data_IF_581261475859
#
_entry.id   IF_581261475859
#
_cell.length_a   1.000
_cell.length_b   1.000
_cell.length_c   1.000
_cell.angle_alpha   90.00
_cell.angle_beta   90.00
_cell.angle_gamma   90.00
#
_symmetry.space_group_name_H-M   'P 1'
#
loop_
_entity.id
_entity.type
_entity.pdbx_description
1 polymer ?
#
# COMPACT_ATOMS: atom_id res chain seq x y z
N UNK A 1 -27.44 -1.13 -10.65
CA UNK A 1 -25.99 -1.91 -10.43
C UNK A 1 -24.70 -0.93 -10.34
N UNK A 2 -25.22 0.05 -9.74
CA UNK A 2 -24.26 0.71 -10.45
C UNK A 2 -22.83 1.68 -9.23
N UNK A 3 -23.25 1.27 -7.97
CA UNK A 3 -22.63 2.43 -6.85
C UNK A 3 -22.67 1.26 -5.90
N UNK A 4 -22.71 -0.12 -6.07
CA UNK A 4 -21.80 -1.02 -4.61
C UNK A 4 -20.72 -1.39 -5.04
N UNK A 5 -20.67 -1.27 -6.42
CA UNK A 5 -18.76 -1.89 -7.04
C UNK A 5 -17.88 -0.67 -6.80
N UNK A 6 -18.60 0.69 -7.28
CA UNK A 6 -17.68 1.70 -7.07
C UNK A 6 -17.02 2.06 -5.44
N UNK A 7 -17.58 1.29 -4.51
CA UNK A 7 -16.75 1.20 -3.56
C UNK A 7 -15.75 0.09 -2.62
N UNK A 8 -16.28 -0.78 -3.97
CA UNK A 8 -15.37 -2.06 -4.13
C UNK A 8 -13.69 -1.50 -4.31
N UNK A 9 -13.33 -0.46 -5.76
CA UNK A 9 -12.76 -0.05 -6.16
C UNK A 9 -11.56 0.53 -5.30
N UNK A 10 -10.45 0.53 -5.50
CA UNK A 10 -9.12 0.65 -4.63
C UNK A 10 -9.64 2.49 -5.21
N UNK A 11 -8.63 3.36 -4.29
CA UNK A 11 -8.71 4.31 -4.51
C UNK A 11 -7.25 5.09 -4.41
N UNK A 12 -6.74 6.11 -5.01
CA UNK A 12 -5.42 6.67 -4.87
C UNK A 12 -5.52 8.32 -4.95
N UNK A 13 -4.79 8.83 -3.54
CA UNK A 13 -4.47 10.12 -3.58
C UNK A 13 -2.80 10.78 -3.98
N UNK A 14 -2.08 9.62 -4.35
CA UNK A 14 -0.87 10.07 -4.55
C UNK A 14 -0.21 11.07 -3.82
N UNK A 15 -0.43 10.85 -2.58
CA UNK A 15 0.26 11.75 -1.51
C UNK A 15 0.20 10.43 -0.45
N UNK A 16 1.28 11.54 0.88
CA UNK A 16 1.67 10.62 1.78
C UNK A 16 2.84 9.53 1.86
N UNK A 17 1.60 7.96 1.96
CA UNK A 17 2.27 6.95 2.43
C UNK A 17 2.19 6.00 1.00
N UNK A 18 1.26 6.42 0.07
CA UNK A 18 -0.36 5.43 -0.56
C UNK A 18 0.78 4.69 -1.23
N UNK A 19 -0.10 3.19 -1.35
CA UNK A 19 1.19 2.65 -2.23
C UNK A 19 0.60 2.31 -3.29
N UNK A 20 1.23 2.66 -4.70
CA UNK A 20 0.44 2.80 -6.02
C UNK A 20 1.17 1.25 -6.15
N UNK A 21 1.56 0.68 -5.85
CA UNK A 21 1.72 -0.99 -6.21
C UNK A 21 0.25 -1.45 -5.68
N UNK A 22 -0.06 -1.09 -4.83
CA UNK A 22 -1.45 -2.05 -3.96
C UNK A 22 -2.31 -1.48 -4.78
N UNK A 23 -2.47 -0.43 -5.62
CA UNK A 23 -3.43 0.05 -5.68
C UNK A 23 -3.72 -0.56 -7.07
N UNK A 24 -2.24 -0.54 -7.96
CA UNK A 24 -2.41 -1.70 -9.13
C UNK A 24 -3.08 -2.90 -9.11
N UNK A 25 -2.81 -3.38 -8.07
CA UNK A 25 -2.42 -4.92 -7.90
C UNK A 25 -4.43 -4.87 -7.31
N UNK A 26 -4.71 -4.17 -6.39
CA UNK A 26 -6.25 -4.22 -6.79
C UNK A 26 -7.54 -4.05 -7.23
N UNK A 27 -6.78 -2.80 -8.59
CA UNK A 27 -7.53 -2.95 -9.97
C UNK A 27 -7.45 -3.83 -10.77
N UNK A 28 -6.08 -4.84 -11.10
CA UNK A 28 -5.58 -5.98 -11.82
C UNK A 28 -6.61 -7.29 -10.96
N UNK A 29 -7.18 -7.45 -9.64
CA UNK A 29 -8.07 -8.66 -8.97
C UNK A 29 -9.39 -8.34 -9.63
N UNK A 30 -9.65 -7.05 -9.38
CA UNK A 30 -11.02 -6.78 -9.96
C UNK A 30 -10.93 -6.98 -11.38
N UNK A 31 -10.09 -6.37 -12.08
CA UNK A 31 -10.48 -6.24 -13.78
C UNK A 31 -10.43 -8.02 -13.59
N UNK A 32 -9.56 -8.62 -13.00
CA UNK A 32 -9.45 -10.39 -13.25
C UNK A 32 -10.97 -10.96 -13.08
N UNK A 33 -10.83 -10.90 -11.76
CA UNK A 33 -12.43 -11.67 -11.27
C UNK A 33 -13.83 -11.44 -11.91
N UNK A 34 -13.48 -10.07 -12.68
CA UNK A 34 -14.93 -9.37 -13.54
C UNK A 34 -14.77 -9.50 -14.79
N UNK A 35 -14.14 -9.90 -15.26
CA UNK A 35 -13.46 -10.18 -16.69
C UNK A 35 -13.29 -8.95 -17.59
N UNK A 36 -13.18 -7.35 -16.85
CA UNK A 36 -13.45 -6.28 -16.89
C UNK A 36 -12.07 -5.80 -18.22
N UNK A 37 -13.31 -5.19 -19.51
CA UNK A 37 -12.27 -4.78 -21.26
C UNK A 37 -11.46 -3.49 -20.42
N UNK A 38 -10.23 -3.70 -20.84
CA UNK A 38 -9.30 -2.39 -20.34
C UNK A 38 -10.20 -0.71 -20.72
N UNK A 39 -10.99 -0.88 -21.51
CA UNK A 39 -11.67 0.61 -21.54
C UNK A 39 -12.96 0.70 -20.34
N UNK A 40 -13.28 -0.48 -19.78
CA UNK A 40 -14.26 -0.05 -18.50
C UNK A 40 -12.79 0.44 -17.29
N UNK A 41 -12.04 -0.07 -17.15
CA UNK A 41 -10.99 0.23 -16.25
C UNK A 41 -10.74 1.68 -16.21
N UNK A 42 -10.10 1.91 -17.80
CA UNK A 42 -9.52 3.06 -17.84
C UNK A 42 -10.21 4.24 -17.53
N UNK A 43 -11.70 3.96 -18.06
CA UNK A 43 -13.10 4.99 -17.74
C UNK A 43 -13.40 5.40 -16.17
N UNK A 44 -12.98 4.86 -15.19
CA UNK A 44 -12.98 5.22 -14.13
C UNK A 44 -12.26 5.29 -13.56
N UNK A 45 -10.75 5.48 -14.13
CA UNK A 45 -9.39 6.25 -13.17
C UNK A 45 -10.06 7.71 -12.53
N UNK A 46 -10.74 8.53 -13.76
CA UNK A 46 -10.82 9.64 -12.77
C UNK A 46 -11.73 9.71 -11.85
N UNK A 47 -12.95 8.35 -11.20
CA UNK A 47 -13.24 8.34 -10.02
C UNK A 47 -12.23 7.86 -8.92
N UNK A 48 -11.50 7.04 -9.38
CA UNK A 48 -10.08 6.04 -8.53
C UNK A 48 -9.04 7.11 -7.90
N UNK A 49 -8.64 8.03 -9.14
CA UNK A 49 -7.43 9.31 -8.34
C UNK A 49 -8.15 10.17 -7.86
N UNK A 50 -7.84 10.11 -6.95
CA UNK A 50 -8.36 11.59 -5.85
C UNK A 50 -7.09 12.59 -5.30
N UNK A 51 -6.83 13.85 -4.74
CA UNK A 51 -5.96 14.65 -4.60
C UNK A 51 -4.89 15.34 -5.65
N UNK A 52 -3.84 14.75 -5.43
CA UNK A 52 -2.83 15.39 -6.37
C UNK A 52 -2.39 14.27 -7.64
N UNK A 53 -2.98 12.82 -7.45
CA UNK A 53 -3.02 11.47 -8.34
C UNK A 53 -3.88 12.23 -9.57
N UNK A 54 -5.15 12.85 -8.68
CA UNK A 54 -6.64 13.22 -10.46
C UNK A 54 -6.08 14.02 -11.10
N UNK A 55 -5.08 15.67 -10.48
CA UNK A 55 -4.94 16.21 -11.15
C UNK A 55 -3.82 15.67 -12.35
N UNK A 56 -2.76 15.32 -11.84
CA UNK A 56 -1.76 14.60 -12.52
C UNK A 56 -2.65 13.62 -13.81
N UNK A 57 -3.92 12.69 -13.41
CA UNK A 57 -4.20 11.97 -14.22
C UNK A 57 -4.86 13.41 -15.49
N UNK A 58 -5.64 14.03 -14.97
CA UNK A 58 -6.18 14.88 -15.76
C UNK A 58 -5.09 15.55 -16.93
N UNK A 59 -4.18 16.00 -16.35
CA UNK A 59 -3.09 16.65 -17.31
C UNK A 59 -2.20 15.56 -18.63
N UNK A 60 -2.31 14.15 -18.10
CA UNK A 60 -1.55 12.96 -18.87
C UNK A 60 -2.82 12.73 -19.61
N UNK A 61 -4.55 12.61 -19.63
CA UNK A 61 -4.86 11.99 -20.28
C UNK A 61 -5.36 13.32 -21.37
N UNK A 62 -5.73 14.28 -20.93
CA UNK A 62 -5.57 15.46 -21.61
C UNK A 62 -4.45 15.87 -23.01
N UNK A 63 -3.16 15.19 -22.63
CA UNK A 63 -1.84 15.13 -23.48
C UNK A 63 -2.05 14.01 -24.48
N UNK A 64 -2.26 12.80 -23.80
CA UNK A 64 -2.02 11.59 -24.58
C UNK A 64 -3.42 10.64 -25.06
N UNK A 65 -4.85 11.62 -24.83
CA UNK A 65 -6.11 10.82 -24.94
C UNK A 65 -6.30 9.67 -24.50
N UNK A 66 -7.19 8.89 -25.16
CA UNK A 66 -7.21 6.98 -24.86
C UNK A 66 -5.78 6.28 -24.76
N UNK A 67 -5.56 6.27 -23.66
CA UNK A 67 -4.30 4.81 -23.62
C UNK A 67 -4.99 3.62 -23.27
N UNK A 68 -4.27 2.64 -23.21
CA UNK A 68 -4.55 1.41 -22.45
C UNK A 68 -4.25 1.29 -21.54
N UNK A 69 -4.68 0.01 -21.01
CA UNK A 69 -4.76 0.11 -19.14
C UNK A 69 -3.19 -0.40 -18.72
N UNK A 70 -2.39 -0.85 -19.14
CA UNK A 70 -0.88 -1.24 -19.87
C UNK A 70 -0.42 -0.21 -19.81
N UNK A 71 -0.89 0.99 -20.82
CA UNK A 71 0.10 1.60 -20.72
C UNK A 71 0.16 2.85 -19.32
N UNK A 72 -1.08 3.18 -18.86
CA UNK A 72 -1.65 4.07 -17.51
C UNK A 72 -0.58 3.20 -15.89
N UNK A 73 -0.56 1.38 -16.17
CA UNK A 73 0.35 0.81 -14.94
C UNK A 73 1.35 1.20 -15.19
N UNK A 74 2.08 1.35 -16.36
CA UNK A 74 3.44 2.25 -16.50
C UNK A 74 3.68 3.56 -15.87
N UNK A 75 2.47 4.27 -16.70
CA UNK A 75 2.44 5.64 -15.99
C UNK A 75 2.56 6.13 -14.02
N UNK A 76 2.05 5.25 -14.03
CA UNK A 76 1.55 5.47 -12.38
C UNK A 76 2.94 4.61 -11.80
N UNK A 77 3.31 4.14 -12.26
CA UNK A 77 4.79 3.73 -11.74
C UNK A 77 5.65 4.07 -11.65
N UNK A 78 6.20 5.01 -12.99
CA UNK A 78 7.36 5.90 -13.48
C UNK A 78 6.78 7.01 -12.48
N UNK A 79 5.87 7.34 -12.00
CA UNK A 79 5.38 8.96 -11.33
C UNK A 79 5.63 8.22 -10.05
N UNK A 80 5.31 7.40 -9.16
CA UNK A 80 5.10 6.97 -7.55
C UNK A 80 6.11 6.07 -7.55
N UNK A 81 6.80 5.43 -8.55
CA UNK A 81 8.13 4.66 -7.84
C UNK A 81 9.59 4.84 -7.73
N UNK A 82 9.19 6.37 -7.38
CA UNK A 82 10.81 6.94 -7.33
C UNK A 82 11.24 6.90 -6.17
N UNK A 83 12.76 7.28 -6.11
CA UNK A 83 13.47 7.11 -4.79
C UNK A 83 13.02 8.20 -3.65
N UNK A 84 12.30 9.20 -3.91
CA UNK A 84 11.71 9.81 -2.94
C UNK A 84 10.54 9.24 -2.16
N UNK A 85 9.98 8.91 -2.80
CA UNK A 85 8.82 8.33 -2.35
C UNK A 85 8.96 6.91 -1.37
N UNK A 86 10.27 6.17 -1.67
CA UNK A 86 10.96 4.99 -1.40
C UNK A 86 11.55 5.79 -0.30
N UNK A 87 12.18 6.68 -0.13
CA UNK A 87 12.84 6.93 1.17
C UNK A 87 11.62 7.52 2.16
N UNK A 88 10.89 8.24 1.96
CA UNK A 88 9.86 9.01 2.51
C UNK A 88 9.15 7.88 3.37
N UNK A 89 8.46 6.54 2.51
CA UNK A 89 7.81 5.35 3.03
C UNK A 89 9.10 4.77 4.12
N UNK A 90 10.43 4.73 3.68
CA UNK A 90 11.72 4.18 4.70
C UNK A 90 11.40 5.24 5.53
N UNK A 91 11.53 6.58 5.76
CA UNK A 91 11.65 7.10 7.31
C UNK A 91 10.48 7.01 7.84
N UNK A 92 9.33 6.89 7.01
CA UNK A 92 8.05 6.81 8.25
C UNK A 92 8.53 5.31 8.79
N UNK A 93 8.67 4.09 8.01
CA UNK A 93 9.02 3.08 8.96
C UNK A 93 10.39 3.16 10.05
N UNK A 94 10.98 3.61 9.85
CA UNK A 94 12.41 3.87 10.88
C UNK A 94 11.78 5.21 12.13
N UNK A 95 11.34 6.35 11.94
CA UNK A 95 10.42 7.16 12.85
C UNK A 95 8.85 6.39 13.35
N UNK A 96 8.66 5.48 13.16
CA UNK A 96 7.36 5.38 13.76
C UNK A 96 7.28 4.01 14.83
N UNK A 97 8.27 4.38 16.07
CA UNK A 97 7.80 3.77 17.15
C UNK A 97 6.65 3.45 17.85
N UNK A 98 6.65 2.55 18.13
CA UNK A 98 5.39 1.75 19.11
C UNK A 98 5.37 2.38 20.51
N UNK A 99 4.38 3.00 20.76
CA UNK A 99 3.95 3.86 22.14
C UNK A 99 2.70 2.45 22.49
N UNK A 100 3.24 1.90 23.71
CA UNK A 100 2.33 1.15 24.32
C UNK A 100 1.46 2.00 25.13
N UNK A 101 1.60 2.84 25.63
CA UNK A 101 0.56 3.91 26.32
C UNK A 101 -0.37 4.74 24.96
N UNK A 102 -0.73 5.22 23.90
CA UNK A 102 -0.82 5.27 23.15
C UNK A 102 -1.29 4.56 21.42
N UNK A 103 -0.72 3.99 21.70
CA UNK A 103 -0.92 2.78 20.33
C UNK A 103 -1.74 1.53 20.54
N UNK A 104 -2.33 1.17 19.25
CA UNK A 104 -2.56 -0.38 19.75
C UNK A 104 -1.23 -0.88 18.66
N UNK A 105 -1.50 -2.37 19.16
CA UNK A 105 -0.14 -3.11 18.73
C UNK A 105 -0.64 -3.41 17.13
N UNK A 106 -1.81 -4.17 17.38
CA UNK A 106 -2.48 -4.43 15.64
C UNK A 106 -2.33 -3.37 14.40
N UNK A 107 -3.02 -2.35 14.75
CA UNK A 107 -2.79 -0.97 13.14
C UNK A 107 -1.52 -0.97 13.50
N UNK A 108 -0.46 -0.92 14.34
CA UNK A 108 0.84 -0.06 13.81
C UNK A 108 1.71 -1.73 13.42
N UNK A 109 1.51 -2.80 13.53
CA UNK A 109 2.01 -3.59 13.27
C UNK A 109 1.60 -3.62 11.35
N UNK A 110 0.29 -3.84 11.17
CA UNK A 110 0.09 -4.03 9.73
C UNK A 110 0.28 -2.35 9.07
N UNK A 111 0.46 -1.24 9.26
CA UNK A 111 1.08 -0.55 9.24
C UNK A 111 2.72 -0.36 8.61
N UNK A 112 3.71 -0.87 9.68
CA UNK A 112 4.57 -1.33 9.50
C UNK A 112 4.77 -2.84 8.63
N UNK A 113 4.25 -3.44 8.02
CA UNK A 113 4.37 -4.51 6.91
C UNK A 113 3.31 -3.93 5.46
N UNK A 114 2.31 -3.12 6.05
CA UNK A 114 2.36 -2.48 4.70
C UNK A 114 3.44 -1.70 4.00
N UNK A 115 3.82 -0.30 4.54
CA UNK A 115 5.34 0.00 4.23
C UNK A 115 6.54 -0.89 4.03
N UNK A 116 6.75 -2.04 4.82
CA UNK A 116 7.89 -2.87 4.54
C UNK A 116 7.35 -3.56 2.91
N UNK A 117 6.61 -4.16 2.39
CA UNK A 117 5.73 -4.82 1.57
C UNK A 117 5.84 -4.13 0.48
N UNK A 118 5.24 -2.92 0.60
CA UNK A 118 5.29 -1.96 -0.79
C UNK A 118 7.16 -1.51 -1.00
N UNK A 119 7.75 -1.23 -0.23
CA UNK A 119 9.49 -1.33 0.09
C UNK A 119 10.35 -2.60 -0.66
N UNK A 120 9.80 -3.47 -0.80
CA UNK A 120 10.41 -4.60 -0.70
C UNK A 120 9.35 -6.02 -1.50
N UNK A 121 9.09 -5.91 -2.52
CA UNK A 121 7.87 -6.52 -3.10
C UNK A 121 7.91 -8.21 -2.66
N UNK A 122 9.42 -8.41 -2.87
CA UNK A 122 10.08 -9.94 -2.69
C UNK A 122 11.01 -10.20 -1.34
N UNK A 123 10.68 -9.68 -0.36
CA UNK A 123 10.57 -9.96 0.91
C UNK A 123 9.94 -11.09 1.49
N UNK A 124 9.85 -12.22 2.29
CA UNK A 124 9.51 -12.93 2.70
C UNK A 124 8.80 -12.53 3.60
N UNK A 125 7.32 -12.74 3.88
CA UNK A 125 6.25 -12.19 4.79
C UNK A 125 7.17 -12.87 6.81
N UNK A 126 7.98 -13.20 6.86
CA UNK A 126 8.68 -13.91 8.04
C UNK A 126 10.12 -13.11 8.10
N UNK A 127 10.43 -12.17 6.65
CA UNK A 127 11.60 -11.33 7.25
C UNK A 127 11.03 -10.04 6.84
N UNK A 128 9.51 -9.46 7.00
CA UNK A 128 8.72 -8.30 7.40
C UNK A 128 8.51 -8.42 8.57
N UNK A 129 8.01 -9.66 9.13
CA UNK A 129 7.61 -9.67 10.44
C UNK A 129 8.42 -9.87 11.00
N UNK A 130 10.02 -10.30 10.75
CA UNK A 130 11.39 -9.53 12.13
C UNK A 130 11.86 -8.58 11.94
N UNK A 131 11.52 -7.51 11.24
CA UNK A 131 11.94 -6.55 10.99
C UNK A 131 10.84 -5.41 11.60
N UNK A 132 9.62 -5.94 11.81
CA UNK A 132 8.52 -4.65 12.72
C UNK A 132 8.81 -4.80 14.23
N UNK A 133 9.33 -5.61 14.59
CA UNK A 133 9.47 -5.52 16.28
C UNK A 133 11.11 -4.97 16.38
N UNK A 134 11.42 -4.39 15.48
CA UNK A 134 12.90 -3.70 15.87
C UNK A 134 12.48 -2.16 16.13
N UNK A 135 11.09 -1.84 15.48
CA UNK A 135 10.44 -0.41 15.97
C UNK A 135 10.06 -0.35 17.19
N UNK A 136 9.81 -1.95 17.96
CA UNK A 136 9.15 -1.71 19.44
C UNK A 136 10.91 -1.40 19.91
N UNK A 137 11.04 -0.44 20.59
CA UNK A 137 12.24 -0.05 21.31
C UNK A 137 12.12 -0.73 22.64
N UNK A 138 13.10 -1.22 23.77
CA UNK A 138 13.54 -1.55 24.61
C UNK A 138 12.97 -2.83 25.40
N UNK A 139 12.10 -3.17 26.59
CA UNK A 139 11.59 -4.21 26.44
C UNK A 139 10.94 -4.85 26.19
N UNK A 140 9.98 -3.86 25.30
CA UNK A 140 8.78 -4.61 24.11
C UNK A 140 9.20 -5.12 22.62
N UNK A 141 10.75 -4.87 22.55
CA UNK A 141 11.22 -5.50 21.44
C UNK A 141 11.50 -6.90 21.66
N UNK A 142 12.09 -7.23 22.79
CA UNK A 142 12.45 -8.39 23.59
C UNK A 142 11.22 -9.17 23.95
N UNK A 143 10.03 -8.87 24.24
CA UNK A 143 8.72 -9.48 24.33
C UNK A 143 8.15 -10.03 22.93
N UNK A 144 8.03 -9.24 21.99
CA UNK A 144 7.79 -9.60 21.50
C UNK A 144 8.65 -10.69 20.21
N UNK A 145 9.73 -10.53 20.03
CA UNK A 145 10.86 -11.35 19.62
C UNK A 145 10.87 -12.47 19.70
N UNK A 146 10.25 -12.87 21.87
CA UNK A 146 10.29 -14.26 21.87
C UNK A 146 9.08 -14.89 22.03
N UNK A 147 7.81 -13.86 20.85
CA UNK A 147 6.90 -14.81 20.83
C UNK A 147 7.14 -14.69 19.27
N UNK A 148 7.85 -14.17 18.52
CA UNK A 148 8.12 -14.51 16.98
C UNK A 148 9.00 -15.41 16.66
N UNK A 149 8.01 -16.95 16.71
CA UNK A 149 8.74 -17.88 16.17
C UNK A 149 8.52 -18.24 14.34
N UNK A 150 8.70 -19.34 13.81
CA UNK A 150 8.37 -19.32 12.56
C UNK A 150 7.12 -19.46 11.93
N UNK A 151 6.47 -19.71 13.23
CA UNK A 151 4.90 -19.53 12.56
C UNK A 151 4.28 -18.13 13.42
N UNK A 152 4.46 -17.06 13.38
CA UNK A 152 3.79 -15.90 14.10
C UNK A 152 2.64 -15.33 12.89
N UNK A 153 1.56 -15.40 13.52
CA UNK A 153 0.60 -14.65 12.91
C UNK A 153 0.20 -13.31 13.50
N UNK A 154 -0.87 -13.32 12.47
CA UNK A 154 -1.09 -11.07 13.08
C UNK A 154 -1.80 -11.59 14.26
N UNK A 155 -2.72 -12.67 14.50
CA UNK A 155 -3.41 -13.20 15.57
C UNK A 155 -2.40 -12.87 16.82
N UNK A 156 -1.83 -13.69 17.13
CA UNK A 156 -0.62 -13.72 17.82
C UNK A 156 0.05 -12.30 18.64
N UNK A 157 -0.12 -11.28 17.72
CA UNK A 157 0.28 -9.82 17.99
C UNK A 157 -1.15 -9.15 18.79
N UNK A 158 -2.66 -9.45 18.69
CA UNK A 158 -3.16 -8.77 19.43
C UNK A 158 -3.49 -9.42 20.66
N UNK A 159 -2.44 -10.08 21.27
CA UNK A 159 -2.50 -10.88 22.69
C UNK A 159 -1.69 -9.88 23.27
N UNK A 160 -0.76 -9.14 22.98
CA UNK A 160 0.63 -8.18 23.49
C UNK A 160 -0.61 -6.57 24.03
#
# INVERSE_FOLDING_TARGET
MGQALLKEWPHFSGEGEDDHMEFIRGIDIIKQDFELPERLVTAIFKTLFTRSAHRWYFKLRQAHGHQSYTWWKAQIINKWANDAWRFKVGKAFESSKFNSHKDKALPCFYQQKDRLTALYPDMSEFMIHRKIPRQCGGDLEHSVKRRTTEQFSAEDISNI
#
